data_IF_371678481320
#
_entry.id   IF_371678481320
#
_cell.length_a   1.000
_cell.length_b   1.000
_cell.length_c   1.000
_cell.angle_alpha   90.00
_cell.angle_beta   90.00
_cell.angle_gamma   90.00
#
_symmetry.space_group_name_H-M   'P 1'
#
loop_
_entity.id
_entity.type
_entity.pdbx_description
1 polymer ?
#
# COMPACT_ATOMS: atom_id res chain seq x y z
N UNK A 1 -11.51 15.86 -10.58
CA UNK A 1 -10.27 15.37 -9.82
C UNK A 1 -10.12 14.33 -10.13
N UNK A 2 -9.56 13.22 -10.57
CA UNK A 2 -9.87 12.13 -10.64
C UNK A 2 -9.72 11.09 -9.51
N UNK A 3 -11.33 10.66 -8.69
CA UNK A 3 -11.30 10.05 -7.58
C UNK A 3 -10.44 8.45 -7.53
N UNK A 4 -9.90 8.38 -6.99
CA UNK A 4 -8.52 6.86 -6.65
C UNK A 4 -9.41 6.09 -6.17
N UNK A 5 -9.98 5.10 -6.92
CA UNK A 5 -10.79 3.86 -6.17
C UNK A 5 -9.80 3.24 -5.86
N UNK A 6 -9.19 3.12 -4.40
CA UNK A 6 -8.74 2.43 -4.32
C UNK A 6 -8.74 0.81 -4.41
N UNK A 7 -9.86 0.25 -4.29
CA UNK A 7 -10.66 -1.31 -4.67
C UNK A 7 -10.27 -1.44 -6.23
N UNK A 8 -10.26 0.05 -7.26
CA UNK A 8 -9.90 -0.74 -8.78
C UNK A 8 -8.69 -0.75 -8.85
N UNK A 9 -7.84 -0.02 -7.84
CA UNK A 9 -6.27 0.10 -8.26
C UNK A 9 -5.88 -1.02 -7.77
N UNK A 10 -6.55 -1.68 -6.89
CA UNK A 10 -6.04 -2.94 -6.10
C UNK A 10 -6.56 -4.40 -7.24
N UNK A 11 -7.66 -4.54 -8.28
CA UNK A 11 -8.40 -5.47 -8.70
C UNK A 11 -6.85 -5.16 -9.91
N UNK A 12 -6.77 -4.13 -10.95
CA UNK A 12 -5.97 -3.36 -11.52
C UNK A 12 -4.49 -4.48 -11.27
N UNK A 13 -3.86 -4.46 -10.12
CA UNK A 13 -3.05 -4.56 -9.68
C UNK A 13 -2.47 -6.25 -9.50
N UNK A 14 -3.81 -6.98 -9.54
CA UNK A 14 -3.90 -8.15 -9.26
C UNK A 14 -3.63 -8.66 -7.41
N UNK A 15 -4.00 -7.63 -6.40
CA UNK A 15 -3.60 -7.36 -5.12
C UNK A 15 -4.60 -8.29 -4.47
N UNK A 16 -4.15 -8.61 -3.05
CA UNK A 16 -5.16 -8.69 -2.29
C UNK A 16 -5.17 -8.00 -1.01
N UNK A 17 -6.17 -7.50 -0.32
CA UNK A 17 -6.59 -6.10 0.72
C UNK A 17 -4.58 -6.79 1.61
N UNK A 18 -4.04 -7.32 1.81
CA UNK A 18 -3.13 -7.40 2.84
C UNK A 18 -2.14 -7.10 2.31
N UNK A 19 -1.81 -7.71 0.72
CA UNK A 19 -0.79 -7.46 -0.02
C UNK A 19 -0.50 -5.77 -0.53
N UNK A 20 -1.59 -5.31 -0.36
CA UNK A 20 -1.55 -3.60 -1.02
C UNK A 20 -1.16 -2.74 0.58
N UNK A 21 -1.72 -3.84 1.44
CA UNK A 21 -0.99 -2.79 3.16
C UNK A 21 0.19 -3.29 3.35
N UNK A 22 0.64 -3.97 2.95
CA UNK A 22 2.29 -4.15 2.95
C UNK A 22 2.85 -2.85 2.06
N UNK A 23 2.95 -3.54 0.74
CA UNK A 23 3.26 -2.08 -0.40
C UNK A 23 2.96 -1.01 0.17
N UNK A 24 2.35 -0.26 0.94
CA UNK A 24 2.19 0.91 1.53
C UNK A 24 2.34 1.35 2.80
N UNK A 25 2.63 -0.08 3.07
CA UNK A 25 3.58 0.23 4.53
C UNK A 25 1.98 0.65 6.04
N UNK A 26 0.52 0.20 5.22
CA UNK A 26 0.03 0.29 6.10
C UNK A 26 -0.86 -1.28 6.88
N UNK A 27 -1.75 -0.56 7.91
CA UNK A 27 -2.71 -1.88 8.00
C UNK A 27 -3.55 -1.99 7.38
N UNK A 28 -4.09 -3.23 6.94
CA UNK A 28 -5.42 -3.85 6.06
C UNK A 28 -6.84 -3.11 6.77
N UNK A 29 -6.61 -2.87 7.48
CA UNK A 29 -8.01 -2.32 8.50
C UNK A 29 -7.86 -0.84 7.78
N UNK A 30 -6.74 -0.33 7.01
CA UNK A 30 -6.43 1.24 6.61
C UNK A 30 -7.06 0.93 4.85
N UNK A 31 -6.34 -0.09 4.41
CA UNK A 31 -6.95 -0.61 3.00
C UNK A 31 -8.71 -0.84 2.80
N UNK A 32 -8.84 -1.38 3.80
CA UNK A 32 -10.40 -2.09 4.13
C UNK A 32 -11.76 -0.18 4.12
N UNK A 33 -11.02 0.77 4.73
CA UNK A 33 -11.32 1.80 5.00
C UNK A 33 -11.45 2.49 3.77
N UNK A 34 -10.25 2.48 3.32
CA UNK A 34 -10.47 3.38 1.55
C UNK A 34 -11.04 2.68 0.83
N UNK A 35 -11.76 1.29 0.88
CA UNK A 35 -12.18 1.03 0.17
C UNK A 35 -13.76 0.92 0.17
N UNK A 36 -13.82 1.07 1.83
CA UNK A 36 -15.49 1.46 2.19
C UNK A 36 -16.02 2.99 1.94
N UNK A 37 -14.77 4.06 2.48
CA UNK A 37 -15.36 5.32 2.65
C UNK A 37 -14.82 6.07 1.88
N UNK A 38 -13.62 5.79 0.65
CA UNK A 38 -12.87 6.26 -0.07
C UNK A 38 -11.59 6.39 0.77
N UNK A 39 -10.33 6.87 -0.03
CA UNK A 39 -9.10 7.39 0.00
C UNK A 39 -9.20 8.59 0.50
N UNK A 40 -8.75 9.50 1.29
CA UNK A 40 -8.17 10.63 1.82
C UNK A 40 -7.69 11.25 1.03
N UNK A 41 -8.26 12.72 0.63
CA UNK A 41 -7.62 13.64 -0.47
C UNK A 41 -6.29 14.06 -0.46
N UNK A 42 -5.91 14.24 0.69
CA UNK A 42 -4.59 14.56 1.05
C UNK A 42 -3.65 13.66 2.27
N UNK A 43 -2.33 14.05 2.24
CA UNK A 43 -1.78 12.91 3.15
C UNK A 43 -0.79 12.66 2.14
N UNK A 44 0.09 11.69 2.58
CA UNK A 44 1.24 11.20 2.00
C UNK A 44 0.42 10.17 1.42
N UNK A 45 -0.25 9.21 1.66
CA UNK A 45 -1.22 7.97 1.17
C UNK A 45 -1.48 8.24 0.04
N UNK A 46 -2.20 9.17 0.24
CA UNK A 46 -2.93 9.94 -1.60
C UNK A 46 -2.08 10.31 -2.50
N UNK A 47 -0.69 10.97 -1.93
CA UNK A 47 0.40 10.90 -3.25
C UNK A 47 1.05 9.58 -3.61
N UNK A 48 1.28 8.53 -2.55
CA UNK A 48 1.89 7.01 -2.95
C UNK A 48 1.13 6.34 -3.78
N UNK A 49 -0.56 6.41 -4.07
CA UNK A 49 -1.58 5.53 -4.21
C UNK A 49 -1.85 6.63 -5.62
N UNK A 50 -1.53 8.40 -5.94
CA UNK A 50 -1.31 8.35 -7.48
C UNK A 50 -0.31 8.03 -7.99
N UNK A 51 0.68 8.29 -7.35
CA UNK A 51 2.15 7.67 -8.26
C UNK A 51 1.85 6.22 -8.28
N UNK A 52 1.46 5.25 -7.35
CA UNK A 52 1.44 3.56 -7.99
C UNK A 52 0.39 3.87 -9.19
N UNK A 53 -1.09 4.71 -9.25
CA UNK A 53 -1.83 4.11 -10.12
C UNK A 53 -1.19 4.79 -11.71
N UNK A 54 -0.14 5.96 -11.68
CA UNK A 54 0.92 6.61 -12.83
C UNK A 54 1.63 5.13 -12.83
N UNK A 55 2.49 4.87 -12.01
CA UNK A 55 3.34 3.51 -12.66
C UNK A 55 2.35 2.41 -13.41
N UNK A 56 1.33 2.37 -13.15
CA UNK A 56 0.16 0.80 -13.13
C UNK A 56 0.23 0.70 -15.16
N UNK A 57 0.52 1.97 -16.08
CA UNK A 57 0.51 1.48 -17.19
C UNK A 57 1.72 0.36 -17.88
N UNK A 58 1.31 -0.34 -18.20
CA UNK A 58 2.20 -1.89 -18.58
C UNK A 58 3.37 -1.37 -19.61
N UNK A 59 4.30 -2.56 -19.35
CA UNK A 59 4.84 -3.22 -18.16
C UNK A 59 6.69 -3.10 -17.98
N UNK A 60 6.85 -4.08 -16.47
CA UNK A 60 8.26 -4.20 -16.17
C UNK A 60 8.96 -3.22 -16.10
N UNK A 61 9.53 -3.02 -14.09
CA UNK A 61 10.67 -4.12 -13.94
C UNK A 61 10.28 -5.03 -13.01
N UNK A 62 10.50 -5.70 -12.14
CA UNK A 62 10.87 -6.73 -11.38
C UNK A 62 11.57 -5.97 -10.26
N UNK A 63 11.51 -5.34 -9.34
CA UNK A 63 12.08 -5.00 -7.68
C UNK A 63 11.75 -6.22 -7.14
N UNK A 64 12.04 -7.12 -6.94
CA UNK A 64 12.86 -8.40 -5.61
C UNK A 64 13.99 -7.61 -5.22
N UNK A 65 13.75 -6.61 -4.28
CA UNK A 65 15.05 -6.89 -3.39
C UNK A 65 14.13 -6.54 -1.86
N UNK A 66 14.03 -7.66 -1.10
CA UNK A 66 14.18 -7.91 0.44
C UNK A 66 14.98 -6.64 1.24
N UNK A 67 14.26 -6.56 2.59
CA UNK A 67 14.67 -6.52 3.75
C UNK A 67 13.43 -6.74 5.13
N UNK A 68 13.21 -7.64 5.86
CA UNK A 68 14.47 -8.42 6.60
C UNK A 68 15.08 -7.17 7.59
N UNK A 69 13.99 -6.99 9.05
CA UNK A 69 14.12 -6.33 9.97
C UNK A 69 13.21 -6.82 10.81
N UNK A 70 13.68 -8.18 11.13
CA UNK A 70 13.82 -8.65 12.59
C UNK A 70 12.79 -8.19 13.57
N UNK A 71 11.79 -8.70 14.01
CA UNK A 71 11.09 -9.04 15.65
C UNK A 71 12.41 -9.22 15.73
N UNK A 72 12.41 -8.34 17.51
CA UNK A 72 13.48 -8.84 18.70
C UNK A 72 12.70 -7.61 19.73
N UNK A 73 11.97 -7.78 20.51
CA UNK A 73 11.73 -7.88 22.27
C UNK A 73 13.46 -7.08 22.98
N UNK A 74 12.34 -5.84 23.53
CA UNK A 74 12.67 -6.05 24.34
C UNK A 74 13.46 -6.98 25.92
N UNK A 75 14.42 -6.74 26.24
CA UNK A 75 14.69 -7.16 27.90
C UNK A 75 15.98 -7.23 28.02
N UNK A 76 16.26 -6.33 29.06
CA UNK A 76 17.44 -6.66 30.04
C UNK A 76 18.68 -6.21 30.13
N UNK A 77 18.73 -5.25 30.67
CA UNK A 77 20.45 -4.69 31.42
C UNK A 77 20.72 -5.89 32.12
N UNK A 78 21.91 -5.76 32.41
CA UNK A 78 22.99 -5.21 33.81
C UNK A 78 23.66 -3.89 33.66
#
# INVERSE_FOLDING_TARGET
MNKIEAKELRKRLNLTQDEMAALLGVNKSTVWRWEKYGVPSRGAVAYLLKSLCEQASPPITKICKRSGVDSACDGLQP
#
